data_IF_803630809665
#
_entry.id   IF_803630809665
#
_cell.length_a   1.000
_cell.length_b   1.000
_cell.length_c   1.000
_cell.angle_alpha   90.00
_cell.angle_beta   90.00
_cell.angle_gamma   90.00
#
_symmetry.space_group_name_H-M   'P 1'
#
loop_
_entity.id
_entity.type
_entity.pdbx_description
1 polymer ?
#
# COMPACT_ATOMS: atom_id res chain seq x y z
N UNK A 1 32.98 -13.16 16.67
CA UNK A 1 32.17 -12.75 15.13
C UNK A 1 31.22 -11.55 15.83
N UNK A 2 30.86 -10.56 15.82
CA UNK A 2 29.81 -9.89 15.85
C UNK A 2 28.72 -9.49 14.65
N UNK A 3 27.64 -9.94 15.83
CA UNK A 3 26.56 -10.02 14.87
C UNK A 3 25.87 -7.91 14.03
N UNK A 4 26.07 -8.07 12.80
CA UNK A 4 24.97 -6.95 11.93
C UNK A 4 23.97 -7.03 12.53
N UNK A 5 23.26 -6.12 13.03
CA UNK A 5 22.21 -6.02 13.25
C UNK A 5 21.04 -5.27 12.02
N UNK A 6 20.75 -5.46 11.27
CA UNK A 6 19.44 -4.85 10.17
C UNK A 6 19.23 -3.86 10.84
N UNK A 7 19.93 -2.24 10.05
CA UNK A 7 19.48 -0.82 10.00
C UNK A 7 17.81 -0.89 9.55
N UNK A 8 16.77 -0.34 10.49
CA UNK A 8 15.22 -0.37 9.42
C UNK A 8 15.74 1.03 9.87
N UNK A 9 15.11 1.34 8.05
CA UNK A 9 15.61 3.07 7.75
C UNK A 9 13.46 3.37 8.04
N UNK A 10 13.15 4.07 9.08
CA UNK A 10 11.73 4.77 9.31
C UNK A 10 12.00 5.99 8.40
N UNK A 11 11.62 5.96 7.01
CA UNK A 11 11.34 7.08 6.33
C UNK A 11 9.71 7.43 6.15
N UNK A 12 9.45 7.91 7.14
CA UNK A 12 7.93 8.94 7.40
C UNK A 12 8.24 10.49 6.29
N UNK A 13 7.72 10.07 5.53
CA UNK A 13 7.24 11.31 4.60
C UNK A 13 6.58 12.03 5.16
N UNK A 14 6.54 13.11 5.84
CA UNK A 14 5.67 13.95 6.89
C UNK A 14 5.06 15.32 5.62
N UNK A 15 3.67 14.92 5.32
CA UNK A 15 3.17 16.04 4.82
C UNK A 15 2.50 17.35 5.44
N UNK A 16 3.36 18.16 5.42
CA UNK A 16 3.16 19.66 6.16
C UNK A 16 1.78 19.49 5.74
N UNK A 17 0.70 19.97 5.93
CA UNK A 17 -0.49 20.40 5.49
C UNK A 17 0.01 22.47 5.60
N UNK A 18 0.55 22.43 4.75
CA UNK A 18 -0.04 24.11 4.38
C UNK A 18 -0.96 24.03 3.03
N UNK A 19 -1.94 25.00 3.05
CA UNK A 19 -2.97 25.25 2.35
C UNK A 19 -2.12 26.05 1.53
N UNK A 20 -1.44 25.31 0.39
CA UNK A 20 -1.37 25.85 -0.99
C UNK A 20 -1.12 24.92 -1.71
N UNK A 21 -1.79 24.06 -3.00
CA UNK A 21 -2.00 22.97 -3.48
C UNK A 21 -0.78 23.47 -4.82
N UNK A 22 0.28 23.07 -3.92
CA UNK A 22 0.90 22.33 -5.24
C UNK A 22 1.61 20.87 -5.52
N UNK A 23 0.83 20.08 -5.94
CA UNK A 23 1.56 18.68 -5.88
C UNK A 23 3.09 18.55 -6.18
N UNK A 24 3.78 18.47 -5.03
CA UNK A 24 5.36 18.30 -4.99
C UNK A 24 5.35 16.92 -5.57
N UNK A 25 6.18 17.10 -6.83
CA UNK A 25 6.66 15.42 -6.94
C UNK A 25 8.31 15.17 -6.62
N UNK A 26 7.87 14.46 -5.73
CA UNK A 26 9.52 13.88 -5.06
C UNK A 26 10.29 12.85 -5.94
N UNK A 27 11.09 12.77 -6.32
CA UNK A 27 11.95 11.92 -7.31
C UNK A 27 13.18 11.54 -6.22
N UNK A 28 13.09 10.17 -5.59
CA UNK A 28 14.16 9.64 -4.48
C UNK A 28 14.68 8.77 -5.71
N UNK A 29 15.80 9.24 -5.69
CA UNK A 29 17.26 8.32 -6.29
C UNK A 29 17.35 7.46 -5.00
N UNK A 30 17.59 6.20 -4.89
CA UNK A 30 18.33 5.63 -3.89
C UNK A 30 19.79 4.98 -4.69
N UNK A 31 21.06 5.91 -4.28
CA UNK A 31 22.25 5.59 -4.71
C UNK A 31 22.76 5.44 -2.87
N UNK A 32 23.23 3.88 -3.47
CA UNK A 32 24.09 3.78 -1.44
C UNK A 32 25.33 4.43 -1.34
N UNK A 33 25.65 5.44 -0.33
CA UNK A 33 26.59 5.05 0.55
C UNK A 33 26.55 6.94 0.83
N UNK A 34 26.35 6.89 2.28
CA UNK A 34 26.37 8.27 3.06
C UNK A 34 25.99 8.19 4.86
N UNK A 35 26.87 8.03 5.73
CA UNK A 35 27.35 7.72 6.91
C UNK A 35 26.26 8.63 7.35
N UNK A 36 25.37 8.07 8.35
CA UNK A 36 24.21 8.37 9.58
C UNK A 36 25.00 8.94 10.87
N UNK A 37 24.36 9.92 11.05
CA UNK A 37 24.25 10.09 12.49
C UNK A 37 23.79 9.00 13.44
N UNK A 38 24.92 8.83 14.51
CA UNK A 38 24.23 7.80 15.18
C UNK A 38 22.97 8.14 16.58
N UNK A 39 21.90 7.72 16.29
CA UNK A 39 21.68 6.03 17.32
C UNK A 39 21.49 7.66 18.89
N UNK A 40 20.61 8.09 19.23
CA UNK A 40 19.44 8.55 19.99
C UNK A 40 18.05 8.07 20.44
N UNK A 41 16.92 7.66 19.21
CA UNK A 41 15.47 7.69 19.44
C UNK A 41 15.73 6.40 19.27
N UNK A 42 16.31 5.49 18.47
CA UNK A 42 15.99 4.06 18.86
C UNK A 42 15.94 3.33 20.39
N UNK A 43 16.81 4.13 21.14
CA UNK A 43 16.65 3.44 22.68
C UNK A 43 16.12 3.89 23.45
N UNK A 44 15.04 5.02 23.25
CA UNK A 44 14.27 5.69 24.60
C UNK A 44 12.85 4.73 24.03
N UNK A 45 12.41 4.26 22.77
CA UNK A 45 11.50 3.01 22.48
C UNK A 45 11.41 2.11 23.34
N UNK A 46 12.79 1.20 23.53
CA UNK A 46 12.53 0.23 24.26
C UNK A 46 12.72 0.53 25.54
N UNK A 47 12.41 1.13 26.48
CA UNK A 47 12.99 1.13 27.48
C UNK A 47 11.20 1.68 28.42
N UNK A 48 10.32 1.91 27.76
CA UNK A 48 9.12 2.35 28.45
C UNK A 48 7.70 1.20 27.95
N UNK A 49 7.98 0.25 26.86
CA UNK A 49 6.83 -0.44 27.13
C UNK A 49 7.93 -1.59 28.15
N UNK A 50 6.66 -1.88 28.97
CA UNK A 50 6.75 -2.81 30.02
C UNK A 50 6.54 -4.34 29.30
N UNK A 51 7.09 -5.56 29.17
CA UNK A 51 6.91 -6.62 28.26
C UNK A 51 5.57 -6.88 28.94
N UNK A 52 4.46 -6.77 27.81
CA UNK A 52 3.33 -7.24 27.82
C UNK A 52 4.39 -9.18 27.81
N UNK A 53 3.82 -9.78 28.87
CA UNK A 53 3.78 -11.54 28.73
C UNK A 53 2.87 -12.18 27.78
N UNK A 54 3.83 -11.38 26.49
CA UNK A 54 2.98 -12.84 25.56
C UNK A 54 3.42 -13.97 25.64
N UNK A 55 2.39 -14.44 26.76
CA UNK A 55 2.47 -16.52 26.98
C UNK A 55 3.63 -16.38 25.46
N UNK A 56 4.69 -17.56 25.29
CA UNK A 56 5.01 -18.07 24.66
C UNK A 56 3.98 -19.40 24.13
N UNK A 57 2.90 -18.85 22.92
CA UNK A 57 1.98 -19.52 22.72
C UNK A 57 3.02 -19.63 21.14
N UNK A 58 2.89 -20.88 21.20
CA UNK A 58 4.20 -21.25 20.34
C UNK A 58 3.23 -21.00 18.69
N UNK A 59 4.36 -20.35 18.18
CA UNK A 59 3.69 -19.99 16.85
C UNK A 59 3.26 -21.26 16.16
N UNK A 60 2.46 -21.69 15.82
CA UNK A 60 1.98 -23.03 15.19
C UNK A 60 2.43 -22.35 13.66
N UNK A 61 3.59 -23.19 13.35
CA UNK A 61 3.72 -23.04 12.16
C UNK A 61 2.79 -23.77 11.20
N UNK A 62 1.39 -22.78 10.20
CA UNK A 62 0.78 -23.53 9.63
C UNK A 62 1.28 -24.40 8.48
N UNK A 63 1.67 -25.73 9.19
CA UNK A 63 2.30 -26.53 7.79
C UNK A 63 1.04 -26.93 6.96
N UNK A 64 1.26 -26.38 5.96
CA UNK A 64 0.02 -26.49 4.93
C UNK A 64 0.71 -27.97 4.39
N UNK A 65 -0.92 -29.08 4.59
CA UNK A 65 -0.57 -30.21 4.44
C UNK A 65 -1.03 -30.10 2.55
N UNK A 66 -0.22 -31.85 2.11
CA UNK A 66 -0.15 -31.74 0.84
C UNK A 66 -1.83 -32.13 0.34
N UNK A 67 -2.69 -32.09 1.26
CA UNK A 67 -4.08 -31.81 1.35
C UNK A 67 -4.69 -30.79 1.61
N UNK A 68 -6.00 -30.14 1.02
CA UNK A 68 -6.22 -29.42 1.71
C UNK A 68 -7.56 -29.62 2.88
N UNK A 69 -7.86 -29.60 3.81
CA UNK A 69 -8.76 -29.87 4.84
C UNK A 69 -9.75 -29.41 4.32
N UNK A 70 -11.08 -30.17 4.43
CA UNK A 70 -12.15 -29.89 3.74
C UNK A 70 -13.48 -29.57 5.56
N UNK A 71 -12.72 -28.05 5.88
CA UNK A 71 -13.76 -27.32 6.62
C UNK A 71 -13.52 -26.01 6.56
N UNK A 72 -15.32 -25.43 6.89
CA UNK A 72 -15.18 -23.89 6.66
C UNK A 72 -14.86 -23.33 7.95
N UNK A 73 -15.20 -21.91 7.73
CA UNK A 73 -14.47 -20.93 6.99
C UNK A 73 -12.92 -20.73 6.69
N UNK A 74 -12.43 -21.67 5.66
CA UNK A 74 -11.48 -21.55 5.26
C UNK A 74 -10.96 -20.76 3.98
N UNK A 75 -10.08 -19.87 3.64
CA UNK A 75 -9.64 -19.57 2.61
C UNK A 75 -8.40 -20.42 1.87
N UNK A 76 -8.45 -20.98 0.77
CA UNK A 76 -7.36 -21.97 -0.04
C UNK A 76 -7.49 -21.31 -1.16
N UNK A 77 -6.38 -22.08 -1.50
CA UNK A 77 -5.72 -21.95 -3.03
C UNK A 77 -4.46 -22.19 -3.76
N UNK A 78 -4.12 -21.80 -4.80
CA UNK A 78 -2.91 -21.85 -5.51
C UNK A 78 -2.38 -20.97 -6.02
N UNK A 79 -1.00 -20.90 -5.78
CA UNK A 79 -0.31 -20.32 -6.48
C UNK A 79 0.84 -20.56 -7.45
N UNK A 80 0.46 -19.92 -8.88
CA UNK A 80 1.51 -20.83 -9.39
C UNK A 80 2.05 -19.59 -10.95
N UNK A 81 2.89 -19.90 -11.81
CA UNK A 81 3.31 -18.90 -12.56
C UNK A 81 2.60 -18.98 -14.18
N UNK A 82 2.88 -17.82 -14.60
CA UNK A 82 2.55 -17.70 -16.02
C UNK A 82 2.40 -19.29 -16.90
N UNK A 83 3.53 -20.27 -16.54
CA UNK A 83 3.77 -21.58 -17.60
C UNK A 83 3.14 -22.61 -16.68
N UNK A 84 2.40 -22.66 -15.40
CA UNK A 84 1.41 -23.11 -14.93
C UNK A 84 2.60 -24.32 -13.44
N UNK A 85 3.89 -23.30 -13.52
CA UNK A 85 4.70 -23.88 -11.83
C UNK A 85 4.29 -23.74 -11.27
N UNK A 86 4.39 -24.43 -9.85
CA UNK A 86 4.02 -23.93 -8.55
C UNK A 86 5.05 -22.78 -8.10
N UNK A 87 4.42 -22.09 -7.53
CA UNK A 87 5.22 -20.42 -7.01
C UNK A 87 5.28 -20.66 -5.02
N UNK A 88 6.16 -21.28 -4.53
CA UNK A 88 6.34 -21.28 -3.03
C UNK A 88 7.03 -20.45 -2.31
N UNK A 89 6.73 -19.81 -1.00
CA UNK A 89 7.07 -18.92 -0.66
C UNK A 89 6.48 -18.22 -1.03
N UNK A 90 5.55 -17.31 -1.26
CA UNK A 90 4.69 -16.26 -1.41
C UNK A 90 3.69 -16.07 -0.68
N UNK A 91 4.02 -15.19 0.51
CA UNK A 91 2.79 -14.52 1.47
C UNK A 91 1.09 -14.33 0.41
N UNK A 92 0.75 -15.21 1.25
CA UNK A 92 -0.70 -14.95 1.04
C UNK A 92 -1.43 -14.18 2.32
N UNK A 93 -1.84 -13.23 2.07
CA UNK A 93 -3.30 -12.55 3.01
C UNK A 93 -4.39 -12.35 2.81
N UNK A 94 -5.19 -12.30 3.99
CA UNK A 94 -6.54 -11.73 4.12
C UNK A 94 -6.53 -10.19 4.68
N UNK A 95 -4.94 -9.39 5.56
CA UNK A 95 -5.40 -8.38 5.74
C UNK A 95 -5.50 -8.34 7.47
N UNK A 96 -5.87 -9.64 8.17
CA UNK A 96 -5.33 -10.09 9.75
C UNK A 96 -4.45 -11.17 9.85
N UNK A 97 -4.74 -12.67 8.50
CA UNK A 97 -4.08 -13.28 8.65
C UNK A 97 -2.75 -13.32 7.57
N UNK A 98 -1.51 -13.94 8.05
CA UNK A 98 -0.79 -14.10 6.71
C UNK A 98 -0.68 -15.57 7.14
N UNK A 99 -0.30 -15.97 5.66
CA UNK A 99 0.39 -17.68 5.61
C UNK A 99 1.29 -17.32 4.32
N UNK A 100 2.24 -18.39 4.31
CA UNK A 100 3.00 -18.87 2.86
C UNK A 100 2.89 -20.10 2.03
N UNK A 101 3.04 -20.06 0.50
CA UNK A 101 2.83 -20.90 -0.03
C UNK A 101 3.66 -22.36 -0.07
N UNK A 102 3.22 -23.24 0.15
CA UNK A 102 4.16 -24.83 0.25
C UNK A 102 4.67 -24.74 -1.55
N UNK A 103 5.56 -25.67 -1.33
CA UNK A 103 6.38 -26.21 -2.28
C UNK A 103 5.41 -26.53 -3.44
N UNK A 104 4.36 -27.26 -3.71
CA UNK A 104 2.99 -27.28 -4.37
C UNK A 104 2.45 -25.60 -4.54
N UNK A 105 3.07 -24.79 -4.46
CA UNK A 105 2.08 -23.32 -4.56
C UNK A 105 0.88 -23.29 -3.95
N UNK A 106 0.50 -24.26 -2.91
CA UNK A 106 -1.16 -24.36 -2.03
C UNK A 106 -0.60 -23.26 -0.86
N UNK A 107 -1.77 -22.80 -0.53
CA UNK A 107 -1.89 -22.16 0.98
C UNK A 107 -3.09 -22.27 1.26
N UNK A 108 -3.15 -22.03 2.58
CA UNK A 108 -4.55 -22.33 3.64
C UNK A 108 -4.49 -21.52 5.03
N UNK A 109 -5.45 -20.57 5.12
CA UNK A 109 -5.49 -19.91 6.54
C UNK A 109 -7.02 -19.66 7.00
N UNK A 110 -7.01 -19.44 8.09
CA UNK A 110 -8.86 -19.10 8.46
C UNK A 110 -8.99 -17.72 8.48
N UNK A 111 -9.82 -17.37 7.42
CA UNK A 111 -10.08 -15.71 6.95
C UNK A 111 -10.72 -15.18 7.98
N UNK A 112 -10.38 -13.91 8.70
CA UNK A 112 -10.76 -13.02 9.79
C UNK A 112 -12.11 -12.66 9.21
N UNK A 113 -13.06 -12.55 10.13
CA UNK A 113 -15.01 -12.20 9.95
C UNK A 113 -14.63 -10.65 9.43
N UNK A 114 -13.56 -10.35 9.92
CA UNK A 114 -13.66 -8.47 8.45
C UNK A 114 -13.28 -8.58 7.93
N UNK A 115 -12.54 -9.73 7.11
CA UNK A 115 -12.08 -9.95 5.97
C UNK A 115 -12.36 -9.79 5.02
N UNK A 116 -12.42 -8.51 3.89
CA UNK A 116 -12.50 -8.82 2.65
C UNK A 116 -12.04 -8.54 1.22
N UNK A 117 -10.79 -8.94 1.36
CA UNK A 117 -9.98 -9.39 0.06
C UNK A 117 -9.05 -10.65 0.48
N UNK A 118 -8.91 -11.53 -0.41
CA UNK A 118 -7.91 -11.87 -0.43
C UNK A 118 -6.77 -11.66 -1.19
N UNK A 119 -5.48 -11.74 -1.04
CA UNK A 119 -4.15 -10.76 -1.97
C UNK A 119 -2.72 -11.89 -1.26
N UNK A 120 -1.81 -11.74 -2.37
CA UNK A 120 -0.60 -11.87 -2.11
C UNK A 120 0.39 -11.20 -2.17
N UNK A 121 1.48 -11.02 -1.16
CA UNK A 121 2.40 -9.87 -1.55
C UNK A 121 3.15 -10.22 -2.55
N UNK A 122 3.24 -9.09 -3.44
CA UNK A 122 3.60 -9.38 -5.45
C UNK A 122 5.18 -9.69 -4.93
N UNK A 123 6.08 -10.72 -5.28
CA UNK A 123 7.32 -11.08 -5.05
C UNK A 123 8.37 -10.01 -5.55
N UNK A 124 9.05 -9.46 -6.03
CA UNK A 124 9.99 -8.18 -6.49
C UNK A 124 10.75 -9.06 -7.82
N UNK A 125 10.24 -10.62 -7.86
CA UNK A 125 10.93 -11.00 -8.96
C UNK A 125 9.85 -10.83 -9.90
N UNK A 126 8.32 -10.44 -10.21
CA UNK A 126 7.00 -10.58 -10.46
C UNK A 126 6.67 -9.42 -11.16
N UNK A 127 5.81 -9.60 -12.22
CA UNK A 127 4.89 -8.29 -12.79
C UNK A 127 3.86 -7.96 -11.45
N UNK A 128 3.90 -6.76 -11.59
CA UNK A 128 2.12 -6.30 -10.35
C UNK A 128 1.21 -6.36 -11.46
N UNK A 129 0.34 -6.98 -11.51
CA UNK A 129 -0.65 -7.19 -12.06
C UNK A 129 -1.32 -5.25 -12.10
N UNK A 130 -2.27 -5.27 -13.27
CA UNK A 130 -3.01 -4.05 -13.16
C UNK A 130 -4.33 -4.63 -13.46
N UNK A 131 -5.33 -3.83 -13.61
CA UNK A 131 -6.39 -3.58 -13.87
C UNK A 131 -6.77 -3.96 -15.49
N UNK A 132 -5.74 -3.27 -15.99
CA UNK A 132 -5.90 -2.86 -17.52
C UNK A 132 -4.18 -2.39 -18.25
N UNK A 133 -4.54 -2.18 -19.06
CA UNK A 133 -2.99 -2.15 -19.95
C UNK A 133 -3.48 -0.27 -19.99
N UNK A 134 -4.41 0.24 -19.76
CA UNK A 134 -4.60 1.83 -19.54
C UNK A 134 -4.71 2.29 -18.06
N UNK A 135 -5.43 1.70 -17.22
CA UNK A 135 -5.40 1.63 -15.72
C UNK A 135 -4.44 0.35 -15.38
N UNK A 136 -3.53 1.39 -14.81
CA UNK A 136 -2.16 0.73 -14.64
C UNK A 136 -1.89 0.61 -12.57
N UNK A 137 -3.58 0.55 -11.74
CA UNK A 137 -3.74 0.85 -10.45
C UNK A 137 -3.35 -0.84 -10.30
N UNK A 138 -2.53 -1.20 -8.93
CA UNK A 138 -2.45 -2.10 -9.13
C UNK A 138 -3.42 -3.54 -9.03
N UNK A 139 -3.33 -4.21 -9.18
CA UNK A 139 -4.64 -5.69 -8.88
C UNK A 139 -4.05 -6.80 -8.34
N UNK A 140 -3.67 -7.03 -7.47
CA UNK A 140 -2.89 -8.27 -6.99
C UNK A 140 -4.25 -8.79 -6.13
N UNK A 141 -5.18 -8.81 -5.96
CA UNK A 141 -6.28 -9.37 -5.15
C UNK A 141 -7.72 -9.61 -5.30
N UNK A 142 -8.31 -10.37 -4.73
CA UNK A 142 -9.67 -10.55 -4.80
C UNK A 142 -10.50 -10.61 -4.12
N UNK A 143 -11.64 -10.05 -4.36
CA UNK A 143 -13.09 -9.96 -3.30
C UNK A 143 -13.25 -11.42 -2.69
N UNK A 144 -13.42 -11.12 -0.85
CA UNK A 144 -13.48 -12.39 -0.73
C UNK A 144 -15.10 -12.93 -0.33
N UNK A 145 -15.97 -13.53 -0.60
CA UNK A 145 -17.08 -14.29 -1.28
C UNK A 145 -17.78 -14.63 -0.31
N UNK A 146 -19.31 -15.04 0.20
CA UNK A 146 -19.67 -15.74 1.22
C UNK A 146 -20.15 -17.52 0.75
N UNK A 147 -19.82 -18.01 -0.19
CA UNK A 147 -19.72 -18.96 -0.39
C UNK A 147 -18.71 -19.85 -1.36
N UNK A 148 -17.57 -18.24 -1.51
CA UNK A 148 -16.70 -19.12 -2.08
C UNK A 148 -14.90 -19.18 -0.92
N UNK A 149 -14.30 -20.36 -1.08
CA UNK A 149 -13.75 -20.68 -0.19
C UNK A 149 -11.75 -21.09 -0.67
N UNK A 150 -12.25 -21.27 -1.92
CA UNK A 150 -11.02 -21.41 -3.08
C UNK A 150 -10.38 -20.09 -4.02
N UNK A 151 -9.58 -19.66 -3.67
CA UNK A 151 -8.68 -18.31 -4.73
C UNK A 151 -7.53 -18.92 -4.81
N UNK A 152 -7.53 -19.02 -6.85
CA UNK A 152 -6.27 -19.35 -7.35
C UNK A 152 -5.33 -18.23 -7.57
N UNK A 153 -3.90 -18.26 -7.98
CA UNK A 153 -3.18 -16.58 -8.44
C UNK A 153 -2.54 -17.29 -9.47
N UNK A 154 -2.12 -16.48 -10.76
CA UNK A 154 -0.84 -16.21 -11.85
C UNK A 154 -0.47 -15.73 -11.45
N UNK A 155 1.16 -15.34 -11.64
CA UNK A 155 1.81 -14.33 -11.23
C UNK A 155 2.70 -14.46 -12.76
N UNK A 156 3.36 -13.71 -13.21
CA UNK A 156 4.11 -13.21 -14.45
C UNK A 156 5.67 -12.86 -13.60
N UNK A 157 6.75 -13.90 -14.21
CA UNK A 157 7.53 -13.52 -13.62
C UNK A 157 8.01 -12.22 -14.58
N UNK A 158 8.77 -11.81 -13.92
CA UNK A 158 10.26 -10.93 -14.68
C UNK A 158 10.98 -11.67 -15.42
N UNK A 159 11.54 -10.76 -16.79
CA UNK A 159 12.51 -12.15 -18.02
C UNK A 159 13.66 -11.41 -17.03
N UNK A 160 13.67 -10.24 -16.76
CA UNK A 160 15.06 -10.44 -15.98
C UNK A 160 15.52 -10.57 -14.31
N UNK A 161 14.52 -11.04 -13.82
CA UNK A 161 14.35 -11.73 -12.41
C UNK A 161 13.83 -10.29 -11.82
N UNK A 162 14.63 -10.00 -10.80
CA UNK A 162 14.79 -8.62 -9.66
C UNK A 162 14.65 -7.91 -10.09
N UNK A 163 14.11 -6.51 -10.37
CA UNK A 163 14.65 -5.34 -10.27
C UNK A 163 14.98 -4.57 -9.59
N UNK A 164 16.42 -4.60 -9.11
CA UNK A 164 17.27 -3.45 -8.51
C UNK A 164 16.87 -2.04 -8.56
N UNK A 165 17.05 -1.69 -9.56
CA UNK A 165 16.80 -0.23 -10.43
C UNK A 165 15.47 0.04 -10.80
N UNK A 166 14.77 1.21 -10.00
CA UNK A 166 13.20 1.73 -10.31
C UNK A 166 13.51 2.65 -9.89
N UNK A 167 12.43 3.38 -10.70
CA UNK A 167 12.01 4.74 -9.73
C UNK A 167 10.28 4.85 -9.09
N UNK A 168 10.34 5.20 -8.08
CA UNK A 168 9.47 5.16 -7.24
C UNK A 168 8.77 6.78 -7.36
N UNK A 169 7.76 6.83 -7.99
CA UNK A 169 6.65 8.53 -7.98
C UNK A 169 5.52 8.33 -6.43
N UNK A 170 5.80 9.50 -5.53
CA UNK A 170 4.60 9.42 -4.52
C UNK A 170 3.89 10.31 -4.75
N UNK A 171 2.66 10.18 -4.81
CA UNK A 171 1.74 11.66 -4.36
C UNK A 171 1.33 11.52 -3.35
N UNK A 172 1.18 12.79 -2.86
CA UNK A 172 0.83 13.19 -1.60
C UNK A 172 -0.20 14.48 -1.78
N UNK A 173 -1.53 13.84 -1.25
CA UNK A 173 -2.65 14.78 -0.79
C UNK A 173 -3.16 15.03 -2.51
N UNK A 174 -3.80 14.74 -3.41
CA UNK A 174 -4.21 15.26 -4.71
C UNK A 174 -5.18 16.03 -4.26
N UNK A 175 -6.43 15.56 -3.14
CA UNK A 175 -7.54 15.87 -3.13
C UNK A 175 -8.46 16.83 -3.91
N UNK A 176 -8.21 15.65 -5.04
CA UNK A 176 -9.35 15.94 -5.75
C UNK A 176 -10.66 16.32 -5.56
N UNK A 177 -11.46 17.64 -6.21
CA UNK A 177 -12.80 17.56 -5.70
C UNK A 177 -13.39 17.68 -7.23
N UNK A 178 -14.70 17.62 -7.05
CA UNK A 178 -15.88 17.50 -8.44
C UNK A 178 -16.38 19.07 -8.67
N UNK A 179 -15.74 20.05 -7.90
CA UNK A 179 -16.29 21.29 -8.27
C UNK A 179 -14.90 22.12 -8.82
N UNK A 180 -15.30 23.23 -9.25
CA UNK A 180 -14.07 24.23 -9.43
C UNK A 180 -13.87 24.92 -7.72
N UNK A 181 -12.67 24.88 -7.77
CA UNK A 181 -12.08 25.81 -6.18
C UNK A 181 -12.43 27.19 -6.33
N UNK A 182 -13.02 27.83 -5.54
CA UNK A 182 -13.39 29.27 -5.77
C UNK A 182 -12.01 29.68 -5.14
N UNK A 183 -10.90 28.99 -4.36
CA UNK A 183 -9.87 29.50 -3.75
C UNK A 183 -8.66 30.03 -4.45
N UNK A 184 -8.54 29.53 -5.39
CA UNK A 184 -7.50 29.43 -6.50
C UNK A 184 -7.42 30.57 -7.48
N UNK A 185 -6.72 31.54 -7.61
CA UNK A 185 -6.44 32.37 -8.68
C UNK A 185 -5.38 31.47 -9.66
N UNK A 186 -5.35 32.04 -11.06
CA UNK A 186 -3.98 31.91 -11.65
C UNK A 186 -2.80 33.02 -11.19
N UNK A 187 -1.95 32.80 -12.14
CA UNK A 187 -1.02 33.48 -11.94
C UNK A 187 -1.04 35.58 -11.55
N UNK A 188 -2.23 35.89 -12.59
CA UNK A 188 -2.55 37.01 -12.91
C UNK A 188 -3.81 37.31 -11.79
N UNK A 189 -4.58 36.74 -11.00
CA UNK A 189 -5.11 36.55 -9.89
C UNK A 189 -6.52 36.54 -10.28
N UNK A 190 -6.73 36.00 -11.67
CA UNK A 190 -7.73 35.19 -12.40
C UNK A 190 -8.88 33.97 -12.21
N UNK A 191 -9.39 33.79 -12.05
CA UNK A 191 -10.58 32.74 -11.48
C UNK A 191 -9.84 31.38 -12.01
N UNK A 192 -9.47 30.34 -11.62
CA UNK A 192 -9.11 29.43 -12.52
C UNK A 192 -10.47 28.44 -13.21
N UNK A 193 -10.36 28.35 -14.71
CA UNK A 193 -11.20 28.16 -15.51
C UNK A 193 -11.70 26.49 -15.83
N UNK A 194 -10.37 25.52 -15.25
CA UNK A 194 -10.52 24.63 -14.75
C UNK A 194 -11.14 23.73 -13.63
N UNK A 195 -11.48 22.71 -13.93
CA UNK A 195 -12.09 21.81 -12.48
C UNK A 195 -10.84 21.36 -11.85
N UNK A 196 -10.82 20.90 -10.72
CA UNK A 196 -9.83 20.12 -10.22
C UNK A 196 -9.21 18.71 -10.76
N UNK A 197 -10.04 18.14 -11.32
CA UNK A 197 -10.02 16.74 -11.51
C UNK A 197 -9.24 17.50 -13.18
N UNK A 198 -9.68 18.25 -13.89
CA UNK A 198 -8.89 18.53 -15.32
C UNK A 198 -7.41 18.74 -15.02
N UNK A 199 -7.56 19.84 -14.10
CA UNK A 199 -6.11 20.32 -13.87
C UNK A 199 -5.35 19.12 -13.37
N UNK A 200 -5.56 18.03 -12.85
CA UNK A 200 -4.58 16.87 -11.80
C UNK A 200 -4.57 16.26 -13.48
N UNK A 201 -5.12 15.67 -14.08
CA UNK A 201 -5.49 15.00 -15.72
C UNK A 201 -4.62 15.51 -16.49
N UNK A 202 -4.94 16.82 -17.16
CA UNK A 202 -3.97 17.54 -18.02
C UNK A 202 -3.20 18.44 -17.84
N UNK A 203 -2.71 18.48 -16.38
CA UNK A 203 -1.18 19.27 -15.45
C UNK A 203 -0.72 18.32 -14.82
N UNK A 204 -1.09 17.70 -13.72
CA UNK A 204 -0.07 16.63 -13.04
C UNK A 204 -0.12 15.34 -13.38
N UNK A 205 -0.79 14.93 -14.10
CA UNK A 205 -0.32 13.76 -14.97
C UNK A 205 0.37 13.84 -16.34
N UNK A 206 -0.01 15.23 -16.45
CA UNK A 206 1.04 15.78 -17.57
C UNK A 206 2.69 15.70 -17.33
N UNK A 207 2.38 16.60 -16.43
CA UNK A 207 4.30 16.03 -15.83
C UNK A 207 4.92 15.28 -15.53
N UNK A 208 4.22 13.98 -14.87
CA UNK A 208 4.16 12.74 -14.75
C UNK A 208 4.74 11.64 -15.87
N UNK A 209 3.77 12.45 -16.88
CA UNK A 209 4.03 11.44 -17.97
C UNK A 209 5.43 11.56 -18.62
N UNK A 210 5.69 13.46 -18.83
CA UNK A 210 6.66 13.61 -19.07
C UNK A 210 7.66 13.37 -18.54
N UNK A 211 8.02 13.10 -17.15
CA UNK A 211 9.27 12.99 -16.01
C UNK A 211 9.51 11.51 -16.50
N UNK A 212 8.17 10.43 -16.70
CA UNK A 212 8.75 9.22 -16.95
C UNK A 212 9.02 9.30 -18.51
N UNK A 213 8.77 9.70 -19.13
CA UNK A 213 9.24 9.63 -20.67
C UNK A 213 10.39 10.28 -20.77
N UNK A 214 11.26 10.98 -20.00
CA UNK A 214 12.68 11.31 -19.89
C UNK A 214 13.28 10.17 -19.42
N UNK A 215 12.95 9.53 -18.80
CA UNK A 215 13.62 8.24 -18.43
C UNK A 215 13.75 7.13 -19.60
N UNK A 216 14.60 6.04 -19.44
CA UNK A 216 15.25 5.04 -20.19
C UNK A 216 14.01 4.22 -20.26
N UNK A 217 13.46 3.79 -21.38
CA UNK A 217 12.24 2.78 -21.87
C UNK A 217 12.51 1.65 -20.99
N UNK A 218 13.63 1.05 -20.31
CA UNK A 218 13.59 -0.17 -19.51
C UNK A 218 13.61 0.42 -18.49
N UNK A 219 13.90 1.34 -17.80
CA UNK A 219 14.08 1.99 -16.54
C UNK A 219 12.53 1.49 -16.28
N UNK A 220 12.39 0.26 -14.63
CA UNK A 220 10.79 0.24 -14.38
C UNK A 220 10.40 1.72 -13.31
N UNK A 221 9.28 2.07 -13.91
CA UNK A 221 8.40 2.97 -12.95
C UNK A 221 7.42 2.49 -12.03
N UNK A 222 7.33 2.98 -10.63
CA UNK A 222 6.06 2.59 -9.58
C UNK A 222 5.93 4.11 -9.23
N UNK A 223 4.41 3.90 -8.64
CA UNK A 223 4.19 4.86 -8.36
C UNK A 223 3.07 4.24 -6.71
N UNK A 224 3.26 5.09 -5.87
CA UNK A 224 2.21 4.77 -4.54
C UNK A 224 1.41 6.44 -4.49
N UNK A 225 0.07 6.28 -4.36
CA UNK A 225 -0.64 7.49 -4.14
C UNK A 225 -0.98 7.34 -2.31
N UNK A 226 -0.21 8.66 -1.35
CA UNK A 226 0.04 8.43 0.24
C UNK A 226 -1.65 9.07 0.43
N UNK A 227 -2.74 8.61 -0.08
CA UNK A 227 -4.03 9.03 0.24
C UNK A 227 -4.37 10.71 0.18
N UNK A 228 -5.58 10.73 0.22
CA UNK A 228 -6.34 11.56 -0.08
C UNK A 228 -6.54 12.19 -1.59
N UNK A 229 -7.17 11.45 -2.50
CA UNK A 229 -6.62 10.90 -3.61
C UNK A 229 -8.43 12.66 -4.14
N UNK A 230 -9.22 12.31 -3.26
CA UNK A 230 -10.53 12.56 -3.33
C UNK A 230 -11.03 13.65 -2.27
N UNK A 231 -11.56 14.39 -2.14
CA UNK A 231 -12.35 15.22 -1.17
C UNK A 231 -13.71 15.26 -1.92
N UNK A 232 -14.86 14.52 -1.31
CA UNK A 232 -16.25 14.94 -1.49
C UNK A 232 -16.86 16.03 -0.75
N UNK A 233 -17.44 16.93 -1.57
CA UNK A 233 -18.34 17.58 -0.94
C UNK A 233 -19.88 17.38 -1.12
N UNK A 234 -20.75 17.25 -0.68
CA UNK A 234 -21.78 16.90 -0.74
C UNK A 234 -22.11 15.55 -0.59
N UNK A 235 -21.19 14.91 -0.79
CA UNK A 235 -21.38 13.04 -0.68
C UNK A 235 -20.47 11.95 -1.56
N UNK A 236 -20.72 11.34 -1.19
CA UNK A 236 -19.49 10.03 -2.18
C UNK A 236 -19.67 10.35 -3.94
N UNK A 237 -19.06 10.45 -4.65
CA UNK A 237 -18.96 10.17 -5.96
C UNK A 237 -18.15 9.56 -6.80
N UNK A 238 -18.91 8.78 -7.00
CA UNK A 238 -17.96 7.04 -7.67
C UNK A 238 -17.58 7.71 -8.84
N UNK A 239 -18.44 8.56 -9.72
CA UNK A 239 -17.78 9.47 -11.09
C UNK A 239 -16.34 9.66 -11.02
N UNK A 240 -16.20 10.75 -10.05
CA UNK A 240 -14.98 11.21 -9.62
C UNK A 240 -13.87 10.02 -9.26
N UNK A 241 -14.37 9.17 -8.29
CA UNK A 241 -12.97 8.06 -7.62
C UNK A 241 -12.54 7.60 -8.96
N UNK A 242 -13.65 6.61 -9.51
CA UNK A 242 -13.09 5.79 -10.86
C UNK A 242 -12.16 7.08 -11.52
N UNK A 243 -12.72 8.28 -12.42
CA UNK A 243 -11.73 9.37 -13.06
C UNK A 243 -9.99 9.64 -12.56
N UNK A 244 -10.06 9.47 -11.27
CA UNK A 244 -8.83 9.83 -10.83
C UNK A 244 -8.04 8.53 -10.54
N UNK A 245 -8.81 7.34 -10.54
CA UNK A 245 -8.22 6.05 -10.37
C UNK A 245 -7.49 6.10 -11.74
N UNK A 246 -8.69 6.25 -12.73
CA UNK A 246 -8.40 5.82 -14.11
C UNK A 246 -7.10 7.04 -14.80
N UNK A 247 -6.80 8.29 -13.92
CA UNK A 247 -6.11 9.49 -13.99
C UNK A 247 -4.69 9.16 -13.87
N UNK A 248 -4.52 8.49 -12.40
CA UNK A 248 -3.25 7.65 -11.72
C UNK A 248 -2.50 6.69 -12.38
N UNK A 249 -3.84 5.54 -12.63
CA UNK A 249 -3.30 4.63 -13.89
C UNK A 249 -3.14 4.78 -15.29
N UNK A 250 -3.00 6.29 -15.71
CA UNK A 250 -2.73 6.68 -17.01
C UNK A 250 -1.09 6.35 -17.77
N UNK A 251 -0.02 6.56 -16.93
CA UNK A 251 0.72 6.58 -16.78
C UNK A 251 1.60 4.96 -17.31
N UNK A 252 2.80 4.85 -17.58
CA UNK A 252 3.22 3.73 -17.81
C UNK A 252 4.17 3.29 -16.20
N UNK A 253 3.67 3.70 -15.29
CA UNK A 253 3.91 3.27 -13.83
C UNK A 253 2.77 2.64 -13.18
N UNK A 254 3.24 1.42 -12.43
CA UNK A 254 2.11 0.52 -11.85
C UNK A 254 2.06 1.32 -10.48
N UNK A 255 0.80 1.94 -10.01
CA UNK A 255 0.54 2.69 -8.89
C UNK A 255 -0.41 1.93 -7.73
N UNK A 256 -0.07 1.67 -7.09
CA UNK A 256 -0.90 1.04 -5.25
C UNK A 256 -1.54 2.56 -4.72
N UNK A 257 -2.16 2.42 -4.24
CA UNK A 257 -3.14 3.45 -3.42
C UNK A 257 -3.02 3.12 -1.91
N UNK A 258 -2.75 4.28 -1.18
CA UNK A 258 -3.27 4.48 0.27
C UNK A 258 -4.33 4.48 0.46
N UNK A 259 -5.39 4.82 1.58
CA UNK A 259 -6.74 5.45 2.03
C UNK A 259 -6.27 6.29 2.38
N UNK A 260 -6.71 8.02 2.20
CA UNK A 260 -6.42 8.69 3.41
C UNK A 260 -8.00 9.62 4.50
N UNK A 261 -7.78 10.37 4.57
CA UNK A 261 -8.97 11.20 5.55
C UNK A 261 -10.24 11.31 4.85
N UNK A 262 -9.77 12.35 3.98
CA UNK A 262 -11.00 12.48 2.84
C UNK A 262 -11.51 11.31 2.26
N UNK A 263 -10.69 10.44 1.83
CA UNK A 263 -11.29 9.16 1.13
C UNK A 263 -12.36 8.30 1.45
N UNK A 264 -12.54 8.55 3.10
CA UNK A 264 -13.10 7.86 3.88
C UNK A 264 -14.52 8.65 4.44
N UNK A 265 -13.76 9.90 4.87
CA UNK A 265 -14.50 10.81 5.35
C UNK A 265 -15.53 10.70 6.56
N UNK A 266 -14.70 9.74 7.80
CA UNK A 266 -15.58 9.29 8.75
C UNK A 266 -16.84 8.48 8.90
N UNK A 267 -16.85 7.36 7.28
CA UNK A 267 -17.81 6.86 7.13
C UNK A 267 -17.47 5.46 6.40
N UNK A 268 -17.46 4.17 6.97
CA UNK A 268 -17.06 2.68 6.97
C UNK A 268 -17.72 2.94 5.58
N UNK A 269 -18.97 3.11 5.17
CA UNK A 269 -19.33 3.06 3.70
C UNK A 269 -18.64 3.61 2.54
N UNK A 270 -17.78 4.40 2.83
CA UNK A 270 -16.61 5.04 2.15
C UNK A 270 -15.48 4.41 1.73
N UNK A 271 -15.02 3.79 3.02
CA UNK A 271 -14.14 2.70 3.17
C UNK A 271 -14.46 1.33 2.08
N UNK A 272 -15.12 1.14 2.25
CA UNK A 272 -15.86 -0.18 1.21
C UNK A 272 -15.91 0.38 -0.15
N UNK A 273 -16.32 1.46 -0.82
CA UNK A 273 -16.42 2.04 -1.40
C UNK A 273 -14.91 2.23 -2.26
N UNK A 274 -14.13 2.85 -1.55
CA UNK A 274 -12.68 3.21 -2.23
C UNK A 274 -11.71 1.65 -1.83
N UNK A 275 -12.41 0.94 -1.39
CA UNK A 275 -12.03 -0.80 -1.84
C UNK A 275 -12.67 -1.33 -2.64
N UNK A 276 -13.48 -0.70 -3.64
CA UNK A 276 -14.12 -1.34 -4.72
C UNK A 276 -13.38 -1.13 -5.92
N UNK A 277 -12.44 0.59 -5.81
CA UNK A 277 -11.94 1.05 -6.81
C UNK A 277 -9.96 0.46 -6.78
N UNK A 278 -9.83 0.48 -5.26
CA UNK A 278 -8.26 0.32 -5.32
C UNK A 278 -7.78 -0.91 -4.53
N UNK A 279 -8.56 -1.75 -3.82
CA UNK A 279 -8.57 -3.20 -3.22
C UNK A 279 -8.44 -2.88 -1.89
N UNK A 280 -7.46 -3.87 -1.06
CA UNK A 280 -7.20 -3.34 0.51
C UNK A 280 -6.74 -2.65 0.74
N UNK A 281 -7.13 -2.22 2.04
CA UNK A 281 -6.34 -1.33 2.81
C UNK A 281 -5.06 -1.02 3.52
N UNK A 282 -5.48 -2.70 3.71
CA UNK A 282 -3.42 -3.01 4.51
C UNK A 282 -3.20 -4.38 3.64
N UNK A 283 -1.68 -4.04 2.96
CA UNK A 283 -1.19 -4.89 2.59
C UNK A 283 0.37 -4.99 2.19
N UNK A 284 0.48 -5.45 1.27
CA UNK A 284 2.06 -5.69 1.35
C UNK A 284 2.75 -5.69 0.06
N UNK A 285 4.18 -5.69 -0.51
CA UNK A 285 4.33 -6.34 -1.69
C UNK A 285 6.03 -6.06 -1.81
N UNK A 286 6.89 -6.36 -2.70
CA UNK A 286 8.45 -6.32 -2.56
C UNK A 286 8.39 -6.04 -4.40
N UNK A 287 9.44 -4.76 -4.36
CA UNK A 287 10.48 -4.39 -4.83
C UNK A 287 11.79 -4.32 -4.86
N UNK A 288 12.41 -4.64 -5.66
CA UNK A 288 14.07 -4.71 -5.61
C UNK A 288 14.27 -5.72 -4.00
N UNK A 289 15.14 -4.85 -3.33
CA UNK A 289 15.73 -4.89 -1.89
C UNK A 289 14.50 -4.36 -1.21
N UNK A 290 13.90 -4.15 -1.24
CA UNK A 290 12.54 -3.31 -0.58
C UNK A 290 11.28 -4.23 0.04
N UNK A 291 11.02 -4.25 0.77
CA UNK A 291 9.80 -4.68 1.31
C UNK A 291 8.61 -3.52 1.39
N UNK A 292 7.41 -3.16 1.41
CA UNK A 292 6.83 -2.17 1.44
C UNK A 292 5.38 -2.70 2.22
N UNK A 293 4.78 -1.99 2.64
CA UNK A 293 3.69 -2.03 3.37
C UNK A 293 2.64 -0.98 3.70
N UNK A 294 1.55 -0.87 3.12
CA UNK A 294 1.08 -0.07 3.32
C UNK A 294 -0.36 -0.68 4.36
N UNK A 295 -0.62 0.64 4.87
CA UNK A 295 -1.58 0.80 5.95
C UNK A 295 -2.62 1.89 6.05
N UNK A 296 -3.94 1.32 6.23
CA UNK A 296 -4.56 2.44 6.78
C UNK A 296 -4.34 2.50 8.29
N UNK A 297 -3.82 3.91 8.78
CA UNK A 297 -4.05 4.27 10.02
C UNK A 297 -4.89 5.53 10.02
N UNK A 298 -6.02 5.97 9.11
CA UNK A 298 -7.23 6.35 9.74
C UNK A 298 -7.79 6.03 10.51
N UNK A 299 -8.05 6.31 11.76
CA UNK A 299 -9.25 6.38 12.78
C UNK A 299 -9.80 7.33 13.28
N UNK A 300 -11.56 7.43 12.75
CA UNK A 300 -12.03 8.27 13.39
C UNK A 300 -12.83 8.27 14.85
N UNK A 301 -12.66 8.97 15.80
CA UNK A 301 -12.87 8.83 17.14
C UNK A 301 -13.94 9.99 17.44
N UNK A 302 -15.13 9.38 17.84
CA UNK A 302 -16.47 10.29 17.66
C UNK A 302 -15.95 12.02 17.93
N UNK A 303 -16.81 12.59 17.58
CA UNK A 303 -16.86 13.95 17.13
C UNK A 303 -15.39 14.46 16.52
N UNK A 304 -14.49 13.93 15.60
CA UNK A 304 -13.45 14.28 15.45
C UNK A 304 -13.18 13.95 13.63
N UNK A 305 -13.54 15.27 13.09
CA UNK A 305 -13.93 15.11 11.78
C UNK A 305 -12.35 14.98 11.09
N UNK A 306 -11.75 15.60 11.57
CA UNK A 306 -10.59 16.29 10.26
C UNK A 306 -8.77 16.11 10.75
N UNK A 307 -8.82 16.62 11.94
CA UNK A 307 -7.81 16.28 13.17
C UNK A 307 -7.40 15.10 13.52
N UNK A 308 -6.82 13.81 13.16
CA UNK A 308 -6.84 12.31 13.46
C UNK A 308 -5.12 12.32 13.65
N UNK A 309 -4.75 11.86 15.07
CA UNK A 309 -3.56 11.34 15.01
C UNK A 309 -3.42 9.97 14.01
N UNK A 310 -2.82 9.69 13.25
CA UNK A 310 -2.40 8.30 12.52
C UNK A 310 -2.10 7.20 13.85
N UNK A 311 -2.71 6.06 13.52
CA UNK A 311 -2.85 5.27 14.84
C UNK A 311 -2.99 3.88 14.04
N UNK A 312 -2.44 2.90 14.49
CA UNK A 312 -2.99 1.18 13.97
C UNK A 312 -3.50 0.27 14.87
N UNK A 313 -3.98 0.24 14.52
CA UNK A 313 -5.23 -1.24 15.37
C UNK A 313 -4.31 -2.34 16.13
N UNK A 314 -4.28 -2.81 16.97
CA UNK A 314 -3.91 -3.91 17.88
C UNK A 314 -4.05 -5.41 17.04
N UNK A 315 -4.78 -4.96 15.55
CA UNK A 315 -4.91 -6.36 14.75
C UNK A 315 -4.26 -6.29 13.44
N UNK A 316 -3.80 -4.67 12.88
CA UNK A 316 -3.23 -3.99 12.21
C UNK A 316 -1.53 -4.62 12.71
N UNK A 317 -0.86 -4.29 14.10
CA UNK A 317 -0.02 -4.23 14.20
C UNK A 317 0.21 -5.84 14.53
N UNK A 318 -0.20 -6.70 14.45
CA UNK A 318 -0.49 -8.07 14.60
C UNK A 318 -0.32 -9.15 13.39
N UNK A 319 -0.89 -8.31 12.47
CA UNK A 319 -1.01 -8.44 11.02
C UNK A 319 0.97 -7.69 10.36
N UNK A 320 1.06 -7.09 10.77
CA UNK A 320 2.19 -6.40 10.61
C UNK A 320 3.53 -6.90 11.09
N UNK A 321 3.16 -7.76 12.35
CA UNK A 321 4.55 -8.97 12.77
C UNK A 321 4.30 -9.97 12.37
N UNK A 322 3.36 -10.50 11.35
CA UNK A 322 2.76 -11.78 10.83
C UNK A 322 3.65 -11.65 9.78
N UNK A 323 3.28 -10.88 8.75
CA UNK A 323 3.93 -10.28 7.87
C UNK A 323 5.47 -9.90 7.35
N UNK A 324 6.15 -9.03 8.76
CA UNK A 324 7.36 -9.46 8.72
C UNK A 324 8.18 -10.24 9.10
N UNK A 325 7.48 -10.48 9.76
CA UNK A 325 7.93 -12.60 10.04
C UNK A 325 8.60 -13.62 8.72
N UNK A 326 7.97 -13.16 7.48
CA UNK A 326 8.32 -14.18 6.02
C UNK A 326 9.10 -12.90 5.53
N UNK A 327 9.75 -11.92 6.01
CA UNK A 327 10.84 -11.15 5.14
C UNK A 327 11.84 -11.00 5.41
N UNK A 328 12.88 -11.87 4.33
CA UNK A 328 14.13 -11.72 5.00
C UNK A 328 14.21 -10.64 5.76
N UNK A 329 15.98 -10.42 6.37
CA UNK A 329 16.60 -9.64 7.12
C UNK A 329 17.19 -8.57 6.39
N UNK A 330 17.83 -8.95 5.60
CA UNK A 330 18.25 -8.27 4.39
C UNK A 330 17.47 -6.86 3.76
N UNK A 331 16.57 -7.60 3.80
CA UNK A 331 15.71 -6.38 2.95
C UNK A 331 15.29 -4.99 3.94
N UNK A 332 15.04 -4.07 3.19
CA UNK A 332 14.84 -3.06 3.78
C UNK A 332 12.93 -3.16 3.75
N UNK A 333 12.41 -2.05 5.16
CA UNK A 333 11.51 -2.10 5.24
C UNK A 333 10.70 -0.42 4.62
N UNK A 334 9.81 -0.59 4.06
CA UNK A 334 8.61 1.01 3.99
C UNK A 334 7.67 1.19 4.39
N UNK A 335 7.54 1.57 5.71
CA UNK A 335 5.46 1.17 5.95
C UNK A 335 5.37 3.23 5.27
N UNK A 336 4.18 2.47 4.39
CA UNK A 336 3.32 3.85 3.72
C UNK A 336 2.18 3.75 4.34
N UNK A 337 1.44 5.02 5.14
CA UNK A 337 0.32 5.14 5.76
C UNK A 337 0.15 7.21 5.54
N UNK A 338 -1.14 7.85 5.80
CA UNK A 338 -1.17 8.87 4.79
C UNK A 338 -1.01 10.11 6.86
N UNK A 339 -1.47 9.47 7.61
CA UNK A 339 -1.28 10.31 8.36
C UNK A 339 -0.03 10.13 9.71
N UNK A 340 0.86 10.74 9.67
CA UNK A 340 2.40 10.56 10.39
C UNK A 340 1.63 9.99 12.30
N UNK A 341 2.26 8.77 11.96
CA UNK A 341 1.66 8.33 13.46
C UNK A 341 2.81 9.08 14.60
N UNK A 342 2.18 9.55 14.55
CA UNK A 342 2.41 10.74 16.11
C UNK A 342 2.93 10.04 17.47
N UNK A 343 4.34 9.56 18.02
CA UNK A 343 4.91 9.09 19.19
C UNK A 343 4.70 10.19 20.05
N UNK A 344 3.26 9.96 20.32
CA UNK A 344 2.49 10.87 21.86
C UNK A 344 3.56 10.94 22.81
N UNK A 345 4.17 12.09 23.07
CA UNK A 345 3.86 11.99 25.01
C UNK A 345 2.89 11.92 25.20
N UNK A 346 1.74 10.39 25.70
CA UNK A 346 1.23 10.55 26.40
C UNK A 346 1.64 10.02 27.63
#
# INVERSE_FOLDING_TARGET
MKGKHPHIYIIAIVALVILVSFAIISLATFRGEGTAPQDTIARRLVKKTQPVMVKKDTVRKTVVTDSLPDFDPTVRGTLTDSLGNPMSGVVVSDGYTCTVTNDKGMYIFMRDKKARFVWYSVPADCEIPTHSATDRTANFYKPLQAKQNEYNFTLKRLPGGTEHDYKLIVFGDPQITNAFSPYYTGPDDNPIQKSDLARFTDETMADVRQTIASLPASMPVYAISMGDDVQYYGGYNAGLERQIREALGSSRATVFSVIGNHDQDGKSLYVRKWEQSFGPTDFSFDRGGVHYVCLNDVHFYRGMLYWQPGELTASQLRWLHEDLSFVNHDKKVVLCYHIPLTMGNR
#
